data_IF_706068164217
#
_entry.id   IF_706068164217
#
_cell.length_a   1.000
_cell.length_b   1.000
_cell.length_c   1.000
_cell.angle_alpha   90.00
_cell.angle_beta   90.00
_cell.angle_gamma   90.00
#
_symmetry.space_group_name_H-M   'P 1'
#
loop_
_entity.id
_entity.type
_entity.pdbx_description
1 polymer ?
#
# COMPACT_ATOMS: atom_id res chain seq x y z
N UNK A 1 14.78 16.70 3.09
CA UNK A 1 14.48 15.69 1.48
C UNK A 1 13.21 15.14 1.60
N UNK A 2 12.34 16.03 0.70
CA UNK A 2 10.63 15.83 1.19
C UNK A 2 9.86 14.67 1.02
N UNK A 3 9.60 14.29 2.54
CA UNK A 3 8.98 13.22 2.29
C UNK A 3 7.67 12.31 1.09
N UNK A 4 7.06 13.68 0.83
CA UNK A 4 6.03 13.59 -0.65
C UNK A 4 7.12 13.45 -2.11
N UNK A 5 8.11 14.03 -2.23
CA UNK A 5 9.11 13.74 -3.38
C UNK A 5 9.58 12.33 -2.98
N UNK A 6 10.13 11.54 -2.24
CA UNK A 6 10.11 10.50 -1.90
C UNK A 6 8.69 9.44 -2.50
N UNK A 7 7.16 9.87 -1.42
CA UNK A 7 6.13 8.95 -2.38
C UNK A 7 6.06 8.56 -3.54
N UNK A 8 6.68 10.47 -4.72
CA UNK A 8 6.51 10.53 -5.60
C UNK A 8 6.78 9.74 -6.60
N UNK A 9 7.83 9.31 -6.19
CA UNK A 9 9.23 8.37 -6.85
C UNK A 9 8.92 7.31 -6.42
N UNK A 10 8.41 7.22 -5.93
CA UNK A 10 7.87 5.24 -5.23
C UNK A 10 6.86 5.11 -6.05
N UNK A 11 5.91 6.24 -6.32
CA UNK A 11 4.47 6.02 -7.13
C UNK A 11 5.01 6.24 -8.72
N UNK A 12 5.87 6.80 -9.29
CA UNK A 12 6.28 7.04 -10.26
C UNK A 12 6.83 5.45 -10.98
N UNK A 13 7.27 4.50 -10.14
CA UNK A 13 7.52 2.99 -10.35
C UNK A 13 6.62 2.53 -9.99
N UNK A 14 5.91 2.48 -8.93
CA UNK A 14 4.84 1.10 -8.64
C UNK A 14 3.14 1.58 -8.93
N UNK A 15 3.18 3.01 -8.89
CA UNK A 15 1.76 3.40 -8.77
C UNK A 15 0.73 2.59 -9.56
N UNK A 16 0.93 1.82 -10.82
CA UNK A 16 0.02 1.48 -11.86
C UNK A 16 0.07 0.05 -11.33
N UNK A 17 0.73 -0.77 -10.41
CA UNK A 17 0.79 -1.89 -9.97
C UNK A 17 -0.99 -2.22 -9.31
N UNK A 18 -1.67 -3.10 -9.53
CA UNK A 18 -2.66 -3.31 -8.99
C UNK A 18 -2.60 -4.52 -8.05
N UNK A 19 -3.45 -3.94 -6.94
CA UNK A 19 -3.70 -4.89 -5.72
C UNK A 19 -5.11 -5.31 -5.28
N UNK A 20 -5.09 -6.28 -4.83
CA UNK A 20 -6.34 -6.84 -4.46
C UNK A 20 -6.13 -6.89 -2.59
N UNK A 21 -7.20 -6.92 -1.81
CA UNK A 21 -7.65 -6.97 -0.28
C UNK A 21 -6.84 -8.17 -0.35
N UNK A 22 -6.15 -8.88 0.49
CA UNK A 22 -5.49 -9.96 1.14
C UNK A 22 -6.23 -10.48 2.57
N UNK A 23 -6.14 -9.18 3.56
CA UNK A 23 -5.94 -9.80 4.84
C UNK A 23 -6.16 -8.48 5.72
N UNK A 24 -6.86 -8.66 6.17
CA UNK A 24 -6.57 -7.29 7.91
C UNK A 24 -5.96 -8.47 8.89
N UNK A 25 -5.37 -7.66 10.44
CA UNK A 25 -4.96 -7.77 11.07
C UNK A 25 -4.90 -6.45 11.97
N UNK A 26 -5.83 -6.61 13.39
CA UNK A 26 -6.41 -5.56 14.13
C UNK A 26 -6.34 -4.15 13.73
N UNK A 27 -5.65 -3.28 12.65
CA UNK A 27 -6.24 -1.70 12.54
C UNK A 27 -5.44 -1.80 11.16
N UNK A 28 -4.91 -2.73 10.60
CA UNK A 28 -4.07 -2.83 9.07
C UNK A 28 -4.84 -3.30 8.12
N UNK A 29 -5.30 -3.54 7.19
CA UNK A 29 -5.65 -3.71 5.94
C UNK A 29 -4.24 -4.15 5.16
N UNK A 30 -4.07 -5.27 4.50
CA UNK A 30 -3.25 -5.86 3.36
C UNK A 30 -3.78 -6.08 2.16
N UNK A 31 -2.92 -5.66 1.18
CA UNK A 31 -3.59 -5.59 0.08
C UNK A 31 -1.73 -6.01 -0.70
N UNK A 32 -2.28 -7.32 -1.84
CA UNK A 32 -1.30 -8.25 -2.28
C UNK A 32 -1.45 -7.60 -3.52
N UNK A 33 -0.39 -7.67 -4.59
CA UNK A 33 -0.52 -7.72 -6.03
C UNK A 33 1.02 -8.13 -6.71
N UNK A 34 1.04 -7.72 -7.91
CA UNK A 34 2.14 -7.91 -8.59
C UNK A 34 2.61 -6.45 -9.62
N UNK A 35 3.89 -6.42 -9.24
CA UNK A 35 4.75 -5.60 -10.62
C UNK A 35 4.42 -6.01 -11.74
N UNK A 36 4.81 -5.10 -12.38
CA UNK A 36 4.95 -5.21 -14.10
C UNK A 36 5.90 -6.17 -14.64
N UNK A 37 7.31 -6.00 -13.36
CA UNK A 37 8.11 -7.04 -13.88
C UNK A 37 7.97 -8.79 -13.28
N UNK A 38 7.00 -8.50 -12.16
CA UNK A 38 6.29 -10.10 -11.67
C UNK A 38 6.90 -10.26 -10.22
N UNK A 39 7.25 -9.01 -9.44
CA UNK A 39 7.83 -8.80 -8.59
C UNK A 39 6.54 -8.93 -7.46
N UNK A 40 6.46 -9.43 -6.14
CA UNK A 40 5.84 -8.92 -5.31
C UNK A 40 5.45 -7.85 -4.08
N UNK A 41 4.56 -6.89 -4.57
CA UNK A 41 3.93 -5.72 -3.91
C UNK A 41 3.11 -6.14 -3.00
N UNK A 42 3.12 -5.61 -1.91
CA UNK A 42 2.29 -5.57 -0.56
C UNK A 42 1.97 -3.95 -0.27
N UNK A 43 0.69 -3.60 -0.13
CA UNK A 43 0.74 -2.43 0.75
C UNK A 43 -0.50 -3.07 1.82
N UNK A 44 0.46 -1.71 2.52
CA UNK A 44 -0.66 -1.60 4.03
C UNK A 44 -1.11 -0.32 4.37
N UNK A 45 -2.85 -0.25 4.53
CA UNK A 45 -3.63 0.66 5.20
C UNK A 45 -4.05 0.71 6.14
N UNK A 46 -4.10 1.72 7.07
CA UNK A 46 -4.16 1.76 8.58
C UNK A 46 -3.39 1.41 9.36
N UNK A 47 -3.37 1.69 10.64
CA UNK A 47 -2.32 1.48 11.96
C UNK A 47 -2.93 1.48 13.23
N UNK A 48 -4.11 2.73 13.11
CA UNK A 48 -4.86 2.72 14.42
C UNK A 48 -6.30 2.66 14.41
N UNK A 49 -7.01 2.27 15.63
CA UNK A 49 -8.47 2.43 15.65
C UNK A 49 -8.77 3.44 14.62
N UNK A 50 -8.76 4.81 14.68
CA UNK A 50 -8.98 5.90 14.25
C UNK A 50 -9.11 5.58 12.66
N UNK A 51 -8.21 4.80 11.65
CA UNK A 51 -8.37 4.86 10.57
C UNK A 51 -9.13 3.90 9.89
N UNK A 52 -9.67 2.90 10.73
CA UNK A 52 -9.91 1.30 9.81
C UNK A 52 -11.87 1.57 10.26
N UNK A 53 -11.93 2.66 10.71
CA UNK A 53 -13.75 3.40 10.71
C UNK A 53 -14.10 4.11 9.76
N UNK A 54 -12.88 4.13 8.54
CA UNK A 54 -13.40 4.85 7.49
C UNK A 54 -13.29 4.41 6.04
N UNK A 55 -12.16 3.09 6.62
CA UNK A 55 -11.76 2.40 4.76
C UNK A 55 -12.87 1.36 5.35
N UNK A 56 -13.41 1.01 3.79
CA UNK A 56 -14.11 0.08 3.14
C UNK A 56 -13.42 -0.93 2.06
N UNK A 57 -13.09 -1.74 2.13
CA UNK A 57 -12.95 -3.01 2.03
C UNK A 57 -13.97 -4.10 0.87
N UNK A 58 -13.74 -3.93 -0.58
CA UNK A 58 -14.15 -4.95 -1.42
C UNK A 58 -13.04 -6.03 -1.61
N UNK A 59 -12.96 -7.15 -1.16
CA UNK A 59 -12.29 -8.48 -1.92
C UNK A 59 -12.21 -8.78 -3.27
N UNK A 60 -12.89 -8.46 -3.79
CA UNK A 60 -13.35 -8.80 -5.74
C UNK A 60 -12.64 -7.27 -6.10
N UNK A 61 -12.48 -6.23 -5.78
CA UNK A 61 -11.93 -5.21 -6.21
C UNK A 61 -10.27 -5.26 -6.40
N UNK A 62 -9.95 -4.48 -7.94
CA UNK A 62 -8.27 -3.94 -8.36
C UNK A 62 -8.58 -2.91 -7.81
N UNK A 63 -7.39 -2.02 -7.12
CA UNK A 63 -7.22 -0.89 -6.90
C UNK A 63 -5.44 -0.85 -7.25
N UNK A 64 -5.23 0.35 -8.05
CA UNK A 64 -4.07 0.76 -7.90
C UNK A 64 -3.08 0.89 -7.25
N UNK A 65 -1.92 0.55 -6.94
CA UNK A 65 -1.07 1.46 -5.30
C UNK A 65 -1.57 3.10 -5.60
N UNK A 66 -1.12 3.90 -6.45
CA UNK A 66 -1.74 4.97 -6.36
C UNK A 66 -2.83 5.54 -5.59
N UNK A 67 -3.87 4.91 -6.25
CA UNK A 67 -5.46 5.25 -6.15
C UNK A 67 -6.05 4.64 -4.52
N UNK A 68 -5.19 3.22 -3.86
CA UNK A 68 -5.01 2.79 -2.75
C UNK A 68 -4.51 3.55 -1.73
N UNK A 69 -3.50 5.16 -2.24
CA UNK A 69 -2.66 5.86 -0.73
C UNK A 69 -2.40 4.43 0.32
N UNK A 70 -1.47 3.70 0.67
CA UNK A 70 -0.96 3.21 1.24
C UNK A 70 -0.09 3.81 2.10
N UNK A 71 -0.44 3.52 3.39
CA UNK A 71 0.70 3.62 4.34
C UNK A 71 2.09 3.24 4.73
N UNK A 72 2.24 2.06 4.01
CA UNK A 72 3.41 1.22 3.85
C UNK A 72 3.71 0.59 2.45
N UNK A 73 4.58 0.64 1.68
CA UNK A 73 4.82 -0.16 0.57
C UNK A 73 6.20 -0.91 0.61
N UNK A 74 5.91 -2.35 0.46
CA UNK A 74 7.01 -3.12 0.60
C UNK A 74 7.16 -3.77 -1.22
N UNK A 75 8.36 -4.56 -1.73
CA UNK A 75 8.36 -4.88 -2.62
C UNK A 75 9.48 -6.10 -2.26
N UNK A 76 9.26 -7.78 -2.71
CA UNK A 76 9.71 -8.22 -2.25
C UNK A 76 10.24 -8.64 -1.07
N UNK A 77 9.93 -8.30 -0.33
CA UNK A 77 10.48 -8.36 1.69
C UNK A 77 10.94 -7.27 1.80
N UNK A 78 11.22 -6.36 1.08
CA UNK A 78 11.88 -4.90 1.37
C UNK A 78 10.64 -3.73 1.62
N UNK A 79 11.05 -2.56 2.31
CA UNK A 79 10.07 -2.05 2.65
C UNK A 79 10.81 -0.92 1.90
N UNK A 80 10.25 -0.15 0.81
CA UNK A 80 10.54 1.05 0.13
C UNK A 80 10.31 2.35 0.45
N UNK A 81 8.84 2.64 0.95
CA UNK A 81 8.17 3.50 1.58
C UNK A 81 7.54 3.40 3.00
N UNK A 82 7.76 3.78 3.91
CA UNK A 82 6.29 4.46 4.80
C UNK A 82 6.16 5.42 5.06
N UNK A 83 5.27 6.04 6.27
CA UNK A 83 5.01 6.73 6.79
C UNK A 83 4.83 6.60 8.32
N UNK A 84 5.42 5.54 8.95
CA UNK A 84 5.58 5.33 10.00
C UNK A 84 6.46 5.81 10.73
N UNK A 85 7.40 6.71 10.75
CA UNK A 85 8.54 6.50 11.14
C UNK A 85 8.64 8.37 11.89
N UNK A 86 7.03 8.85 11.67
CA UNK A 86 7.21 10.36 12.64
C UNK A 86 5.57 10.52 13.51
#
# INVERSE_FOLDING_TARGET
>A
MDWEELLEKVLEKYGDAKVKFSSYYKYTFTFRGKTEDGREIVCRVGWTADDIYRFGVNAEEEITVRDLHPDEIEVDDEVIWSNRWW
#
